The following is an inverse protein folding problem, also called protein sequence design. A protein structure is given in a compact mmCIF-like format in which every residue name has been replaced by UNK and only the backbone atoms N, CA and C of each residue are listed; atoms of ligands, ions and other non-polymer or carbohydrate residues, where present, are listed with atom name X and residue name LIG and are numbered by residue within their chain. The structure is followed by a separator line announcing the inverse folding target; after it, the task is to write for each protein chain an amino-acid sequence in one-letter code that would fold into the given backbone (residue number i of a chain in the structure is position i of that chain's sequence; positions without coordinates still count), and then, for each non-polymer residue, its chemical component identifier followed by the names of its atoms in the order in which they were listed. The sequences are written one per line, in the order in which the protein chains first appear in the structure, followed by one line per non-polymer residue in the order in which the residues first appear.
data_IF_376834479617
#
_entry.id   IF_376834479617
#
_cell.length_a   1.000
_cell.length_b   1.000
_cell.length_c   1.000
_cell.angle_alpha   90.00
_cell.angle_beta   90.00
_cell.angle_gamma   90.00
#
_symmetry.space_group_name_H-M   'P 1'
#
loop_
_entity.id
_entity.type
_entity.pdbx_description
1 polymer ?
#
# COMPACT_ATOMS: atom_id res chain seq x y z
N UNK A 1 13.05 22.79 -4.96
CA UNK A 1 11.74 22.63 -5.65
C UNK A 1 10.77 23.57 -4.41
N UNK A 2 9.87 24.19 -5.00
CA UNK A 2 9.03 24.41 -3.98
C UNK A 2 7.63 23.09 -3.44
N UNK A 3 8.12 23.35 -1.97
CA UNK A 3 7.06 22.36 -1.41
C UNK A 3 5.71 21.44 -2.66
N UNK A 4 5.10 22.74 -3.06
CA UNK A 4 3.97 23.11 -3.91
C UNK A 4 4.01 22.62 -5.29
N UNK A 5 5.02 22.47 -5.78
CA UNK A 5 5.33 22.44 -7.03
C UNK A 5 5.24 21.18 -7.36
N UNK A 6 4.00 20.77 -9.02
CA UNK A 6 3.31 20.23 -9.61
C UNK A 6 4.25 18.91 -9.67
N UNK A 7 3.54 17.44 -9.77
CA UNK A 7 4.39 16.22 -9.73
C UNK A 7 3.92 15.36 -11.12
N UNK A 8 5.09 15.36 -11.54
CA UNK A 8 4.71 14.39 -12.87
C UNK A 8 4.45 12.99 -12.60
N UNK A 9 3.08 12.20 -12.55
CA UNK A 9 2.77 11.21 -11.64
C UNK A 9 3.62 10.09 -12.64
N UNK A 10 4.00 10.45 -14.35
CA UNK A 10 4.98 8.89 -14.87
C UNK A 10 6.41 8.93 -14.42
N UNK A 11 6.86 10.22 -13.80
CA UNK A 11 8.32 10.50 -13.27
C UNK A 11 8.52 11.13 -11.97
N UNK A 12 7.48 10.51 -10.53
CA UNK A 12 7.80 11.15 -9.34
C UNK A 12 9.34 11.04 -9.00
N UNK A 13 9.51 11.92 -7.70
CA UNK A 13 10.24 12.21 -7.10
C UNK A 13 10.32 10.92 -6.35
N UNK A 14 12.06 10.55 -6.35
CA UNK A 14 12.05 9.25 -5.10
C UNK A 14 12.71 9.91 -3.91
N UNK A 15 11.40 9.73 -3.07
CA UNK A 15 11.58 10.76 -1.53
C UNK A 15 11.61 9.92 -0.43
N UNK A 16 10.96 7.99 -0.66
CA UNK A 16 10.78 7.61 0.33
C UNK A 16 12.20 6.84 1.08
N UNK A 17 12.93 7.33 2.07
CA UNK A 17 14.36 7.17 2.10
C UNK A 17 14.31 6.10 3.59
N UNK A 18 13.47 5.46 3.89
CA UNK A 18 13.27 4.27 4.73
C UNK A 18 11.91 3.71 4.34
N UNK A 19 12.14 2.18 4.37
CA UNK A 19 10.26 1.62 4.34
C UNK A 19 9.80 1.80 5.21
N UNK A 20 8.62 1.28 4.88
CA UNK A 20 7.29 1.50 5.46
C UNK A 20 6.96 0.43 7.09
N UNK A 21 7.74 -0.56 6.46
CA UNK A 21 7.32 -1.78 7.43
C UNK A 21 8.46 -2.34 7.38
N UNK A 22 8.74 -3.18 8.71
CA UNK A 22 9.86 -3.93 9.08
C UNK A 22 9.97 -5.21 7.82
N UNK A 23 11.09 -5.23 7.25
CA UNK A 23 11.21 -5.83 6.55
C UNK A 23 11.93 -7.63 6.99
N UNK A 24 11.82 -7.67 8.25
CA UNK A 24 13.06 -8.80 8.98
C UNK A 24 11.65 -10.31 8.98
N UNK A 25 10.46 -9.89 9.22
CA UNK A 25 9.57 -10.70 8.69
C UNK A 25 9.19 -11.36 7.35
N UNK A 26 8.92 -12.67 7.05
CA UNK A 26 8.08 -12.96 5.86
C UNK A 26 6.90 -11.53 5.32
N UNK A 27 7.01 -11.52 4.07
CA UNK A 27 6.23 -10.48 3.72
C UNK A 27 5.82 -10.55 2.46
N UNK A 28 4.91 -10.74 2.10
CA UNK A 28 4.24 -10.54 0.48
C UNK A 28 3.57 -9.20 0.44
N UNK A 29 3.69 -8.74 -0.99
CA UNK A 29 3.09 -7.30 -0.96
C UNK A 29 2.26 -7.85 -1.92
N UNK A 30 1.39 -7.02 -2.34
CA UNK A 30 0.09 -7.19 -3.86
C UNK A 30 1.16 -6.12 -4.61
N UNK A 31 1.01 -6.64 -5.98
CA UNK A 31 0.66 -5.17 -7.45
C UNK A 31 -0.44 -4.61 -6.84
N UNK A 32 0.12 -3.32 -7.53
CA UNK A 32 -1.28 -2.42 -7.78
C UNK A 32 -1.87 -2.45 -9.09
N UNK A 33 -3.13 -2.73 -9.02
CA UNK A 33 -3.67 -2.72 -10.14
C UNK A 33 -4.07 -4.75 -10.04
N UNK A 34 -3.79 -5.11 -8.60
CA UNK A 34 -4.21 -7.15 -8.66
C UNK A 34 -5.78 -6.36 -8.29
N UNK A 35 -6.75 -5.42 -7.14
CA UNK A 35 -7.87 -5.88 -6.37
C UNK A 35 -8.88 -5.32 -6.99
N UNK A 36 -9.87 -5.64 -7.04
CA UNK A 36 -11.20 -4.68 -6.92
C UNK A 36 -10.71 -3.32 -5.68
N UNK A 37 -10.56 -2.31 -6.43
CA UNK A 37 -10.56 -1.04 -5.60
C UNK A 37 -11.71 -0.44 -4.30
N UNK A 38 -11.67 -0.34 -3.55
CA UNK A 38 -12.34 0.17 -2.62
C UNK A 38 -12.55 1.52 -2.85
N UNK A 39 -11.85 2.60 -2.23
CA UNK A 39 -11.79 3.85 -2.41
C UNK A 39 -10.85 4.42 -3.27
N UNK A 40 -9.97 3.65 -4.00
CA UNK A 40 -8.49 4.29 -4.12
C UNK A 40 -8.76 4.21 -5.68
N UNK A 41 -9.43 4.13 -6.76
CA UNK A 41 -9.25 4.49 -8.17
C UNK A 41 -10.89 4.82 -8.73
N UNK A 42 -11.86 3.64 -7.99
CA UNK A 42 -13.40 4.53 -8.05
C UNK A 42 -13.69 4.09 -9.95
N UNK A 43 -12.95 3.80 -10.73
CA UNK A 43 -13.13 3.30 -12.13
C UNK A 43 -13.19 4.99 -13.02
N UNK A 44 -12.65 5.97 -12.18
CA UNK A 44 -12.75 6.90 -12.74
C UNK A 44 -11.09 7.60 -13.38
N UNK A 45 -10.88 7.73 -14.93
CA UNK A 45 -9.54 8.46 -15.40
C UNK A 45 -8.70 9.59 -14.59
N UNK A 46 -9.66 9.91 -13.73
CA UNK A 46 -8.40 10.78 -12.90
C UNK A 46 -7.85 10.34 -11.81
N UNK A 47 -8.20 9.15 -11.19
CA UNK A 47 -7.92 8.23 -10.57
C UNK A 47 -6.92 6.84 -10.66
N UNK A 48 -7.03 6.28 -11.30
CA UNK A 48 -6.85 5.34 -12.41
C UNK A 48 -6.90 5.51 -14.07
N UNK A 49 -5.25 5.94 -14.62
CA UNK A 49 -5.48 6.66 -15.68
C UNK A 49 -5.65 5.69 -17.02
N UNK A 50 -6.12 4.50 -16.60
CA UNK A 50 -6.76 3.07 -17.52
C UNK A 50 -8.48 3.75 -17.96
N UNK A 51 -9.19 4.42 -17.16
CA UNK A 51 -10.28 4.58 -17.02
C UNK A 51 -11.20 3.73 -17.41
N UNK A 52 -11.25 2.77 -17.17
CA UNK A 52 -11.91 1.65 -17.67
C UNK A 52 -12.26 0.45 -16.79
N UNK A 53 -11.33 0.41 -15.53
CA UNK A 53 -10.80 -0.71 -14.69
C UNK A 53 -11.33 0.49 -13.39
N UNK A 54 -12.13 -0.99 -12.56
CA UNK A 54 -12.18 -0.33 -10.79
C UNK A 54 -10.29 -1.49 -10.31
N UNK A 55 -9.61 -1.32 -9.94
CA UNK A 55 -8.23 -1.68 -9.87
C UNK A 55 -7.92 -0.93 -8.92
N UNK A 56 -7.63 -1.48 -7.51
CA UNK A 56 -7.03 -0.72 -6.68
C UNK A 56 -5.38 -0.32 -6.95
N UNK A 57 -5.23 1.11 -6.27
CA UNK A 57 -3.96 0.79 -6.30
C UNK A 57 -3.18 1.08 -5.22
N UNK A 58 -3.47 0.50 -3.84
CA UNK A 58 -2.83 0.16 -3.14
C UNK A 58 -2.27 -0.77 -2.97
N UNK A 59 -0.89 -0.66 -2.53
CA UNK A 59 -0.78 -2.43 -1.77
C UNK A 59 -0.74 -2.62 -0.90
N UNK A 60 -1.17 -4.10 -0.86
CA UNK A 60 -2.04 -4.63 0.39
C UNK A 60 -0.69 -5.36 0.70
N UNK A 61 -0.44 -5.66 1.84
CA UNK A 61 0.67 -6.59 2.56
C UNK A 61 0.34 -7.44 3.73
N UNK A 62 0.71 -9.15 3.36
CA UNK A 62 0.31 -10.18 4.68
C UNK A 62 1.92 -9.99 4.94
N UNK A 63 2.01 -10.09 6.46
CA UNK A 63 3.92 -10.14 7.05
C UNK A 63 3.64 -11.10 8.14
N UNK A 64 4.16 -12.22 8.22
CA UNK A 64 4.37 -12.95 9.19
C UNK A 64 5.96 -13.56 9.67
N UNK A 65 5.97 -14.08 10.95
CA UNK A 65 7.03 -14.27 11.76
C UNK A 65 7.29 -15.93 10.83
N UNK A 66 8.98 -16.01 10.43
CA UNK A 66 9.93 -17.00 10.09
C UNK A 66 9.36 -17.93 10.18
N UNK A 67 8.82 -18.27 11.84
CA UNK A 67 8.22 -19.34 12.32
C UNK A 67 6.54 -19.61 11.65
N UNK A 68 5.97 -19.15 11.31
CA UNK A 68 4.41 -18.57 10.79
C UNK A 68 4.47 -18.63 9.27
N UNK A 69 5.07 -19.07 8.47
CA UNK A 69 5.26 -19.12 6.85
C UNK A 69 4.02 -19.64 6.84
N UNK A 70 3.13 -19.27 6.05
CA UNK A 70 2.11 -19.64 5.35
C UNK A 70 1.97 -20.78 4.93
N UNK A 71 0.70 -21.53 5.70
CA UNK A 71 0.56 -23.10 5.67
C UNK A 71 -0.56 -23.45 5.28
N UNK A 72 -1.84 -22.60 4.74
CA UNK A 72 -2.50 -22.35 4.35
C UNK A 72 -3.87 -22.58 5.74
N UNK A 73 -3.75 -21.81 6.42
CA UNK A 73 -4.58 -22.06 7.83
C UNK A 73 -4.36 -20.25 8.17
N UNK A 74 -5.99 -19.60 7.87
CA UNK A 74 -5.61 -18.45 8.17
C UNK A 74 -6.09 -18.26 10.44
N UNK A 75 -6.03 -18.81 10.96
CA UNK A 75 -6.00 -19.00 11.89
C UNK A 75 -4.39 -19.03 12.84
N UNK A 76 -3.83 -19.11 12.55
CA UNK A 76 -2.24 -19.31 13.72
C UNK A 76 -1.60 -18.50 13.45
N UNK A 77 -1.88 -17.22 13.36
CA UNK A 77 -1.06 -16.18 13.18
C UNK A 77 -1.56 -14.78 14.00
N UNK A 78 -0.76 -14.66 14.70
CA UNK A 78 -0.95 -13.61 15.79
C UNK A 78 0.72 -12.06 15.35
N UNK A 79 0.50 -11.54 14.41
CA UNK A 79 1.68 -10.37 14.45
C UNK A 79 1.53 -9.02 14.90
N UNK A 80 0.20 -8.93 15.62
CA UNK A 80 0.07 -7.64 16.29
C UNK A 80 1.06 -7.62 17.20
N UNK A 81 1.67 -6.30 17.27
CA UNK A 81 2.69 -5.40 17.95
C UNK A 81 3.93 -6.12 17.43
N UNK A 82 3.85 -6.65 16.61
CA UNK A 82 5.14 -7.69 16.72
C UNK A 82 6.15 -6.55 15.07
N UNK A 83 5.19 -6.93 13.96
CA UNK A 83 5.57 -5.99 12.98
C UNK A 83 5.45 -4.76 12.67
N UNK A 84 6.07 -3.84 12.96
CA UNK A 84 6.35 -2.32 12.45
C UNK A 84 6.44 -1.83 11.76
N UNK A 85 5.26 -0.49 12.16
CA UNK A 85 5.43 0.29 10.33
C UNK A 85 6.04 1.31 10.59
N UNK A 86 6.74 2.21 9.73
CA UNK A 86 8.19 3.30 10.18
C UNK A 86 7.51 4.64 9.16
N UNK A 87 7.41 5.49 9.73
CA UNK A 87 7.37 6.75 8.49
C UNK A 87 8.64 6.78 6.90
N UNK A 88 8.08 6.62 5.60
CA UNK A 88 8.92 6.60 4.86
C UNK A 88 9.79 7.71 4.52
N UNK A 89 9.38 9.14 5.33
CA UNK A 89 9.60 10.32 4.56
C UNK A 89 9.95 11.33 6.10
N UNK A 90 10.14 12.17 6.10
CA UNK A 90 10.35 13.47 7.05
C UNK A 90 8.62 14.14 6.46
N UNK A 91 7.76 14.35 7.79
CA UNK A 91 6.83 14.75 6.92
C UNK A 91 5.85 15.14 8.39
N UNK A 92 4.69 15.41 8.11
CA UNK A 92 3.52 15.58 9.15
C UNK A 92 2.38 14.50 8.94
N UNK A 93 2.28 13.46 9.88
CA UNK A 93 1.00 13.07 10.50
C UNK A 93 -0.19 13.80 10.72
N UNK A 94 -1.57 13.85 9.08
CA UNK A 94 -2.62 13.89 9.83
C UNK A 94 -3.79 13.07 9.27
N UNK A 95 -4.90 13.63 9.30
CA UNK A 95 -6.34 12.79 9.34
C UNK A 95 -6.23 11.66 9.81
N UNK A 96 -5.84 11.45 11.48
CA UNK A 96 -5.54 10.14 12.04
C UNK A 96 -7.44 9.56 12.55
N UNK A 97 -7.62 9.07 11.61
CA UNK A 97 -9.26 8.14 11.97
C UNK A 97 -8.86 6.75 12.60
N UNK A 98 -9.39 6.98 13.80
CA UNK A 98 -9.84 5.58 14.64
C UNK A 98 -10.96 4.89 13.87
N UNK A 99 -10.46 3.40 14.22
CA UNK A 99 -12.09 2.30 13.71
C UNK A 99 -11.68 1.23 14.58
N UNK A 100 -13.05 1.03 15.54
CA UNK A 100 -12.86 0.15 16.01
C UNK A 100 -13.25 -1.06 15.61
N UNK A 101 -12.64 -2.25 15.60
CA UNK A 101 -12.58 -3.69 15.19
C UNK A 101 -12.85 -4.16 16.83
N UNK A 102 -13.22 -6.04 16.35
CA UNK A 102 -13.21 -6.68 17.48
C UNK A 102 -11.78 -7.22 18.48
N UNK A 103 -10.39 -6.53 17.67
CA UNK A 103 -9.34 -6.67 17.98
C UNK A 103 -8.79 -5.46 18.84
N UNK A 104 -9.36 -4.79 18.61
CA UNK A 104 -9.22 -3.12 19.23
C UNK A 104 -9.14 -1.86 18.56
N UNK A 105 -8.64 -0.75 18.40
CA UNK A 105 -8.33 0.35 17.50
C UNK A 105 -7.15 0.31 16.85
N UNK A 106 -7.97 0.56 15.44
CA UNK A 106 -6.59 0.27 14.48
C UNK A 106 -7.43 1.98 13.40
N UNK A 107 -5.98 2.47 13.01
CA UNK A 107 -6.00 3.71 12.79
C UNK A 107 -5.91 3.66 10.83
N UNK A 108 -6.45 4.84 10.34
CA UNK A 108 -5.93 5.26 9.00
C UNK A 108 -5.59 6.50 9.14
N UNK A 109 -4.14 6.97 8.38
CA UNK A 109 -3.92 7.97 8.58
C UNK A 109 -3.08 8.51 7.23
N UNK A 110 -2.77 9.82 7.07
CA UNK A 110 -2.07 10.64 6.22
C UNK A 110 -0.80 10.91 6.18
N UNK A 111 0.15 11.07 5.62
CA UNK A 111 1.71 11.46 6.03
C UNK A 111 2.01 12.26 4.94
N UNK A 112 2.31 13.61 5.14
CA UNK A 112 2.69 14.86 3.71
C UNK A 112 3.93 14.85 3.87
N UNK A 113 4.23 14.50 2.99
CA UNK A 113 6.13 14.97 2.89
C UNK A 113 6.97 16.41 3.45
N UNK A 114 7.30 16.97 4.21
CA UNK A 114 7.62 18.13 4.43
C UNK A 114 8.11 18.96 2.79
N UNK A 115 8.83 18.13 1.72
CA UNK A 115 9.20 19.14 0.67
C UNK A 115 8.52 18.46 -0.20
N UNK A 116 7.34 17.80 -0.30
CA UNK A 116 6.66 17.56 -1.18
C UNK A 116 5.03 17.58 -0.95
N UNK A 117 4.50 18.68 -0.55
CA UNK A 117 3.61 18.60 0.29
C UNK A 117 1.94 18.19 -1.31
N UNK A 118 2.34 17.50 -2.43
CA UNK A 118 1.50 17.71 -3.14
C UNK A 118 1.56 15.77 -3.10
N UNK A 119 2.13 15.23 -2.23
CA UNK A 119 2.27 13.79 -2.54
C UNK A 119 1.82 13.02 -0.83
N UNK A 120 1.20 12.00 -0.79
CA UNK A 120 0.31 12.12 0.32
C UNK A 120 0.61 10.08 0.26
N UNK A 121 1.23 9.68 1.58
CA UNK A 121 1.26 8.57 1.73
C UNK A 121 0.15 8.29 3.10
N UNK A 122 -0.67 7.04 2.34
CA UNK A 122 -1.63 6.66 3.33
C UNK A 122 -2.07 5.43 3.49
N UNK A 123 -2.04 5.43 4.81
CA UNK A 123 -1.76 4.02 5.46
C UNK A 123 -3.23 3.65 6.02
N UNK A 124 -3.27 2.00 6.40
CA UNK A 124 -4.60 1.64 6.84
C UNK A 124 -4.16 0.23 7.81
N UNK A 125 -5.05 0.11 8.84
CA UNK A 125 -4.66 -1.68 9.96
C UNK A 125 -3.66 -1.18 10.34
N UNK A 126 -3.26 0.19 11.04
CA UNK A 126 -2.14 0.23 11.75
C UNK A 126 -2.93 0.36 13.76
N UNK A 127 -2.11 -0.44 14.36
CA UNK A 127 -2.07 0.21 16.17
C UNK A 127 -1.08 1.23 16.35
N UNK A 128 -1.55 2.26 16.20
CA UNK A 128 -1.09 3.73 16.11
C UNK A 128 -0.15 3.60 17.59
N UNK A 129 1.14 3.97 17.58
CA UNK A 129 1.66 4.45 18.92
C UNK A 129 1.11 5.64 19.27
N UNK A 130 0.97 5.76 20.55
CA UNK A 130 -0.04 7.11 21.64
C UNK A 130 0.36 8.30 20.89
N UNK A 131 1.43 8.14 21.17
CA UNK A 131 2.06 9.80 20.89
C UNK A 131 1.84 10.09 19.19
N UNK A 132 1.39 9.50 18.24
CA UNK A 132 0.85 9.82 17.10
C UNK A 132 -0.74 9.69 16.79
N UNK A 133 -1.86 9.54 17.69
CA UNK A 133 -3.35 9.39 17.53
C UNK A 133 -3.93 10.89 17.32
N UNK A 134 -3.07 12.12 17.94
CA UNK A 134 -3.70 13.04 17.35
C UNK A 134 -2.53 13.81 16.22
N UNK A 135 -1.90 12.70 15.45
CA UNK A 135 -1.10 13.59 14.68
C UNK A 135 0.54 13.83 15.02
N UNK A 136 0.78 14.71 14.26
CA UNK A 136 2.24 15.53 14.40
C UNK A 136 3.43 15.13 13.35
N UNK A 137 4.47 15.54 13.76
CA UNK A 137 5.72 15.57 12.54
C UNK A 137 5.78 13.93 13.15
N UNK A 138 6.69 13.85 11.77
CA UNK A 138 7.64 11.87 11.90
C UNK A 138 8.61 12.44 10.90
N UNK A 139 9.72 11.50 11.49
CA UNK A 139 10.81 11.35 10.80
C UNK A 139 11.11 10.32 9.62
N UNK A 140 11.44 10.37 8.87
CA UNK A 140 11.90 9.02 8.23
C UNK A 140 12.24 7.88 8.98
N UNK A 141 11.95 6.54 8.57
CA UNK A 141 12.51 5.47 9.51
C UNK A 141 12.24 5.89 11.62
N UNK A 142 10.59 6.89 11.43
CA UNK A 142 10.45 6.98 12.64
C UNK A 142 9.47 5.64 12.97
N UNK A 143 9.48 4.51 13.89
CA UNK A 143 8.71 3.57 14.49
C UNK A 143 7.02 4.44 14.85
N UNK A 144 6.17 4.39 13.79
CA UNK A 144 4.76 4.95 14.33
C UNK A 144 3.96 3.79 14.63
N UNK A 145 3.66 2.68 14.87
CA UNK A 145 2.78 1.90 14.77
C UNK A 145 3.14 0.49 14.60
N UNK A 146 2.07 -0.31 14.55
CA UNK A 146 2.48 -1.70 14.63
C UNK A 146 1.14 -2.27 13.84
N UNK A 147 1.38 -3.44 12.75
CA UNK A 147 0.58 -4.23 12.39
C UNK A 147 -0.80 -4.77 13.35
N UNK A 148 -1.86 -4.23 13.53
CA UNK A 148 -3.26 -4.28 14.15
C UNK A 148 -3.70 -6.23 13.49
N UNK A 149 -3.96 -6.08 12.60
CA UNK A 149 -4.61 -7.63 11.73
C UNK A 149 -3.86 -8.59 12.48
N UNK A 150 -4.16 -9.60 13.04
CA UNK A 150 -3.64 -10.93 13.29
C UNK A 150 -3.22 -11.63 12.64
N UNK A 151 -3.52 -11.65 11.30
CA UNK A 151 -3.12 -11.93 10.10
C UNK A 151 -2.08 -11.05 9.03
N UNK A 152 -1.51 -10.19 9.52
CA UNK A 152 -0.30 -8.81 9.77
C UNK A 152 -0.39 -8.69 8.33
N UNK A 153 -2.16 -8.06 7.92
CA UNK A 153 -2.69 -7.08 6.98
C UNK A 153 -2.05 -6.13 7.48
N UNK A 154 -1.92 -5.09 6.42
CA UNK A 154 -1.70 -3.80 6.24
C UNK A 154 -1.68 -3.04 5.02
N UNK A 155 -1.86 -2.33 4.67
CA UNK A 155 -2.02 -1.68 3.34
C UNK A 155 -1.34 -0.42 3.36
N UNK A 156 -0.66 0.30 2.17
CA UNK A 156 -0.01 1.41 1.44
C UNK A 156 -0.31 1.90 -0.03
N UNK A 157 -1.51 3.34 0.09
CA UNK A 157 -1.26 3.92 -0.66
C UNK A 157 -0.71 5.08 -1.34
N UNK A 158 0.05 5.63 -2.27
CA UNK A 158 0.99 6.81 -2.71
C UNK A 158 -0.33 7.60 -3.79
N UNK A 159 -0.46 9.01 -3.11
CA UNK A 159 -1.24 9.68 -4.07
C UNK A 159 -0.42 11.17 -4.55
N UNK A 160 -1.16 11.76 -5.76
CA UNK A 160 -0.38 13.17 -5.96
C UNK A 160 -1.66 13.96 -6.53
N UNK A 161 -1.71 15.16 -5.40
CA UNK A 161 -2.62 16.02 -5.48
C UNK A 161 -2.27 17.23 -6.41
N UNK A 162 -2.39 17.48 -7.77
CA UNK A 162 -2.16 19.19 -8.38
C UNK A 162 -3.17 19.66 -8.37
N UNK A 163 -3.82 19.77 -7.58
CA UNK A 163 -4.63 20.78 -7.22
C UNK A 163 -6.15 20.59 -8.44
N UNK A 164 -6.21 19.46 -9.39
CA UNK A 164 -7.04 19.43 -10.31
C UNK A 164 -7.63 17.93 -10.06
N UNK A 165 -6.80 16.94 -10.36
CA UNK A 165 -7.00 15.45 -10.03
C UNK A 165 -5.95 15.00 -8.82
N UNK A 166 -6.73 13.94 -8.50
CA UNK A 166 -5.79 13.03 -7.31
C UNK A 166 -5.89 11.92 -8.28
N UNK A 167 -3.92 11.33 -8.49
CA UNK A 167 -3.57 10.47 -9.20
C UNK A 167 -2.87 9.42 -7.62
N UNK A 168 -3.33 8.18 -8.48
CA UNK A 168 -2.57 7.14 -7.55
C UNK A 168 -1.31 6.51 -8.17
N UNK A 169 -0.38 6.49 -7.52
CA UNK A 169 1.23 5.75 -7.80
C UNK A 169 1.50 4.44 -7.22
N UNK A 170 2.71 3.73 -7.15
CA UNK A 170 2.92 2.70 -6.55
C UNK A 170 3.63 3.36 -5.66
N UNK A 171 3.60 2.94 -4.44
CA UNK A 171 5.32 3.17 -3.12
C UNK A 171 6.52 2.80 -3.88
N UNK A 172 6.43 1.92 -4.96
CA UNK A 172 8.03 1.62 -5.03
C UNK A 172 8.40 2.83 -6.13
N UNK A 173 7.44 3.78 -6.88
CA UNK A 173 8.02 4.84 -7.92
C UNK A 173 8.52 5.59 -6.78
N UNK A 174 7.86 5.95 -5.31
CA UNK A 174 8.65 7.62 -4.65
C UNK A 174 9.82 6.75 -3.71
N UNK A 175 10.15 5.66 -3.87
CA UNK A 175 11.45 5.24 -2.54
C UNK A 175 12.60 5.31 -3.54
N UNK A 176 13.63 6.02 -2.48
CA UNK A 176 14.88 5.98 -3.30
C UNK A 176 15.48 4.75 -3.72
N UNK A 177 16.90 4.63 -4.21
CA UNK A 177 17.53 3.27 -4.68
C UNK A 177 17.88 2.75 -3.89
N UNK A 178 18.25 3.29 -3.09
CA UNK A 178 19.04 2.85 -1.44
C UNK A 178 18.05 1.79 -0.87
N UNK A 179 16.62 2.01 -0.27
CA UNK A 179 15.68 1.53 -0.24
C UNK A 179 14.98 0.45 -1.29
N UNK A 180 14.85 0.39 -2.35
CA UNK A 180 15.21 -0.18 -3.20
C UNK A 180 15.63 -1.80 -3.10
N UNK A 181 16.92 -1.49 -2.88
CA UNK A 181 18.12 -2.03 -2.93
C UNK A 181 17.86 -2.82 -1.84
N UNK A 182 17.40 -2.90 -0.85
CA UNK A 182 16.68 -3.61 -0.14
C UNK A 182 15.65 -4.72 -0.22
N UNK A 183 14.72 -4.67 -1.25
CA UNK A 183 13.87 -5.49 -1.35
C UNK A 183 14.32 -6.33 -2.55
N UNK A 184 15.31 -5.81 -3.37
CA UNK A 184 16.24 -6.61 -4.83
C UNK A 184 16.83 -7.59 -3.69
N UNK A 185 17.50 -7.30 -2.87
CA UNK A 185 18.04 -8.71 -1.63
C UNK A 185 16.87 -9.34 -0.88
N UNK A 186 16.08 -9.47 -1.43
CA UNK A 186 14.85 -9.83 -0.71
C UNK A 186 14.29 -10.41 -2.26
N UNK A 187 14.72 -10.43 -3.42
CA UNK A 187 13.85 -11.45 -4.71
C UNK A 187 13.40 -10.29 -5.58
N UNK A 188 13.23 -8.90 -5.15
CA UNK A 188 12.28 -8.16 -6.47
C UNK A 188 13.12 -7.68 -7.04
N UNK A 189 12.94 -8.27 -8.48
CA UNK A 189 14.07 -8.05 -9.78
C UNK A 189 13.93 -6.25 -10.16
N UNK A 190 12.50 -5.51 -10.19
CA UNK A 190 12.45 -4.40 -10.70
C UNK A 190 11.12 -3.79 -10.06
N UNK A 191 10.96 -2.42 -10.05
CA UNK A 191 9.87 -1.58 -9.80
C UNK A 191 8.40 -2.23 -10.29
N UNK A 192 8.84 -2.19 -11.75
CA UNK A 192 7.68 -2.62 -12.33
C UNK A 192 6.98 -3.96 -12.60
N UNK A 193 7.62 -4.66 -11.28
CA UNK A 193 7.17 -6.15 -10.93
C UNK A 193 6.26 -6.11 -9.77
N UNK A 194 6.27 -4.51 -9.09
CA UNK A 194 5.52 -4.32 -8.63
C UNK A 194 4.14 -4.18 -9.18
N UNK A 195 3.99 -4.02 -9.68
CA UNK A 195 2.69 -3.19 -10.80
C UNK A 195 2.12 -4.25 -12.19
N UNK A 196 0.98 -4.15 -12.31
CA UNK A 196 0.22 -5.18 -13.73
C UNK A 196 0.31 -3.31 -14.36
N UNK A 197 0.69 -3.36 -15.41
CA UNK A 197 0.65 -1.81 -16.26
C UNK A 197 -0.86 -1.67 -16.46
N UNK A 198 -0.99 -0.34 -16.82
CA UNK A 198 -2.34 0.58 -17.17
C UNK A 198 -2.70 -0.30 -18.59
N UNK A 199 -1.65 -0.82 -19.19
CA UNK A 199 -2.16 -1.09 -20.47
C UNK A 199 -2.42 -2.79 -20.91
N UNK A 200 -1.97 -3.19 -19.90
CA UNK A 200 -1.95 -4.58 -19.08
C UNK A 200 -3.84 -4.49 -18.79
N UNK A 201 -4.07 -3.95 -17.85
CA UNK A 201 -5.01 -3.62 -17.26
C UNK A 201 -6.09 -3.23 -17.87
N UNK A 202 -5.79 -2.13 -18.89
CA UNK A 202 -6.70 -1.59 -19.75
C UNK A 202 -7.42 -2.58 -21.21
N UNK A 203 -6.45 -3.10 -21.37
CA UNK A 203 -6.63 -4.86 -22.24
C UNK A 203 -7.55 -5.29 -21.15
N UNK A 204 -7.18 -5.88 -20.10
CA UNK A 204 -8.10 -6.80 -19.23
C UNK A 204 -8.90 -6.12 -18.11
N UNK A 205 -10.05 -5.23 -18.11
CA UNK A 205 -10.46 -4.32 -17.06
C UNK A 205 -11.10 -5.42 -16.23
N UNK A 206 -11.09 -5.00 -14.75
CA UNK A 206 -11.94 -5.09 -13.62
C UNK A 206 -12.85 -4.43 -13.76
N UNK A 207 -14.11 -5.58 -13.69
CA UNK A 207 -15.56 -4.66 -13.81
C UNK A 207 -15.88 -3.70 -12.50
N UNK A 208 -16.37 -2.33 -12.53
CA UNK A 208 -17.01 -1.61 -12.22
C UNK A 208 -17.92 -1.50 -11.43
N UNK A 209 -18.61 -2.78 -11.71
CA UNK A 209 -20.21 -3.17 -10.90
C UNK A 209 -20.45 -4.08 -10.04
N UNK A 210 -19.24 -4.18 -8.85
CA UNK A 210 -19.24 -4.79 -7.93
C UNK A 210 -19.66 -3.58 -6.48
N UNK A 211 -19.72 -2.91 -6.75
CA UNK A 211 -19.47 -2.00 -5.83
C UNK A 211 -19.07 -1.74 -4.56
N UNK A 212 -19.17 -1.13 -3.35
CA UNK A 212 -18.46 -1.09 -2.22
C UNK A 212 -18.02 -2.06 -1.42
N UNK A 213 -18.73 -2.99 -1.21
CA UNK A 213 -18.63 -4.81 -0.77
C UNK A 213 -18.04 -5.53 -1.25
N UNK A 214 -17.32 -5.49 -2.54
CA UNK A 214 -16.82 -6.51 -2.72
C UNK A 214 -15.25 -5.98 -3.11
N UNK A 215 -14.67 -5.25 -1.99
CA UNK A 215 -13.00 -5.13 -1.51
C UNK A 215 -12.45 -6.75 -1.41
N UNK A 216 -10.99 -7.03 -1.99
CA UNK A 216 -10.83 -7.90 -1.48
C UNK A 216 -10.61 -9.29 -2.64
N UNK A 217 -11.73 -8.68 -3.41
CA UNK A 217 -11.35 -9.62 -5.11
C UNK A 217 -10.39 -9.19 -6.17
N UNK A 218 -9.33 -10.40 -6.50
CA UNK A 218 -8.59 -10.34 -7.04
C UNK A 218 -8.43 -10.96 -8.08
N UNK A 219 -7.87 -10.03 -9.54
CA UNK A 219 -7.65 -10.45 -10.72
C UNK A 219 -6.18 -10.14 -11.24
N UNK A 220 -6.21 -11.88 -12.04
CA UNK A 220 -5.18 -11.49 -12.87
C UNK A 220 -4.80 -10.46 -13.53
N UNK A 221 -3.56 -10.31 -14.07
CA UNK A 221 -3.01 -9.66 -15.36
C UNK A 221 -3.88 -9.47 -16.79
N UNK A 222 -4.52 -10.97 -16.63
CA UNK A 222 -5.28 -11.36 -17.46
C UNK A 222 -6.93 -11.60 -17.86
N UNK A 223 -7.30 -10.78 -16.54
CA UNK A 223 -8.40 -10.18 -16.20
C UNK A 223 -9.20 -11.36 -15.81
N UNK A 224 -8.29 -12.93 -15.80
CA UNK A 224 -9.29 -13.45 -14.77
C UNK A 224 -9.72 -12.88 -12.71
N UNK A 225 -10.77 -13.41 -12.99
CA UNK A 225 -11.00 -13.37 -11.33
C UNK A 225 -10.06 -14.46 -10.65
N UNK A 226 -9.46 -14.23 -9.39
CA UNK A 226 -8.01 -15.84 -8.36
C UNK A 226 -9.32 -16.25 -7.70
N UNK A 227 -9.46 -14.95 -7.10
CA UNK A 227 -9.97 -15.69 -5.59
C UNK A 227 -10.58 -13.88 -5.31
N UNK A 228 -11.86 -14.53 -4.17
CA UNK A 228 -12.74 -13.67 -3.92
C UNK A 228 -12.08 -12.90 -2.53
N UNK A 229 -11.33 -12.99 -1.84
CA UNK A 229 -10.46 -12.27 -0.67
C UNK A 229 -8.24 -12.58 -1.01
N UNK A 230 -7.88 -11.34 -0.90
CA UNK A 230 -6.45 -11.39 -0.42
C UNK A 230 -5.62 -13.13 -0.34
N UNK A 231 -6.34 -13.71 0.81
CA UNK A 231 -5.44 -14.37 1.24
C UNK A 231 -5.69 -15.80 0.43
N UNK A 232 -6.19 -16.17 -0.74
CA UNK A 232 -6.66 -17.30 -1.53
C UNK A 232 -6.15 -16.24 -2.86
N UNK A 233 -5.15 -15.30 -2.93
CA UNK A 233 -4.63 -15.13 -4.47
C UNK A 233 -3.09 -15.71 -4.49
N UNK A 234 -3.59 -16.24 -5.58
CA UNK A 234 -1.74 -16.39 -6.32
C UNK A 234 -0.60 -15.79 -6.35
N UNK A 235 0.13 -16.16 -7.07
CA UNK A 235 1.52 -15.46 -7.33
C UNK A 235 1.35 -14.20 -8.47
N UNK A 236 0.61 -14.56 -9.37
CA UNK A 236 0.16 -13.14 -9.77
C UNK A 236 -0.39 -11.96 -9.83
N UNK A 237 -0.68 -11.87 -8.11
CA UNK A 237 -1.19 -10.97 -7.43
C UNK A 237 -0.34 -10.60 -6.66
N UNK A 238 0.70 -11.35 -5.98
CA UNK A 238 1.12 -11.43 -5.06
C UNK A 238 2.76 -10.92 -5.55
N UNK A 239 4.02 -10.77 -5.02
CA UNK A 239 5.56 -10.69 -4.50
C UNK A 239 6.12 -10.89 -3.32
N UNK A 240 6.15 -12.16 -3.18
CA UNK A 240 7.22 -13.01 -2.09
C UNK A 240 8.32 -12.54 -1.64
N UNK A 241 8.60 -11.61 -0.63
CA UNK A 241 10.32 -11.99 -0.31
C UNK A 241 10.27 -12.62 0.44
N UNK A 242 11.45 -13.08 -0.21
CA UNK A 242 12.50 -14.35 0.42
C UNK A 242 13.86 -13.78 1.45
#
# INVERSE_FOLDING_TARGET
PTAYASIDPANPPKIATHNFIDLDPYIRITKIRAVYGHNYNYGSPEYDLTGTSCSSMKHYLDAYTSDQRWDGNFGSYDTRGVVKFYSPVDGNMHTVVPQETEQGTEYQFYIYPTDYQRLTFTFHHVDLLEEFVSGGSVTAGQHIGYIMRPNGQGEIAVSINNGVNLQYISFFDVMTDEVFAEYQARGITSRDQMTISKEERAANPIPCTLGDGYGGKFYSASGDQEAFNEWQSGPDNWVELE
#
